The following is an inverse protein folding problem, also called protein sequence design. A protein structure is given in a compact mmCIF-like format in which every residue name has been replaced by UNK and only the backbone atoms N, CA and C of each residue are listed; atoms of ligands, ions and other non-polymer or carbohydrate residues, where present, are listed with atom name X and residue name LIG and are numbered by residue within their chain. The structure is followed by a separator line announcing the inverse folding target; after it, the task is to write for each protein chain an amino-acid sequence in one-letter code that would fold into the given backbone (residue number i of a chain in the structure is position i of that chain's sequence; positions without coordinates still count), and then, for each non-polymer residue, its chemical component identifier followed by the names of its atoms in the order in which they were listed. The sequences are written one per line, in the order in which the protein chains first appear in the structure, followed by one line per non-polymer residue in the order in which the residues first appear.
data_IF_612349288940
#
_entry.id   IF_612349288940
#
_cell.length_a   1.000
_cell.length_b   1.000
_cell.length_c   1.000
_cell.angle_alpha   90.00
_cell.angle_beta   90.00
_cell.angle_gamma   90.00
#
_symmetry.space_group_name_H-M   'P 1'
#
loop_
_entity.id
_entity.type
_entity.pdbx_description
1 polymer ?
#
# COMPACT_ATOMS: atom_id res chain seq x y z
N UNK A 1 9.63 5.54 -18.41
CA UNK A 1 8.44 5.96 -18.10
C UNK A 1 7.47 6.35 -18.93
N UNK A 2 6.59 5.81 -18.90
CA UNK A 2 5.17 6.21 -19.56
C UNK A 2 3.98 6.82 -18.97
N UNK A 3 3.37 7.47 -19.54
CA UNK A 3 2.17 8.96 -18.68
C UNK A 3 1.17 8.21 -19.96
N UNK A 4 0.18 8.47 -18.95
CA UNK A 4 -1.39 8.72 -20.10
C UNK A 4 -2.07 10.45 -20.56
N UNK A 5 -2.67 10.41 -20.94
CA UNK A 5 -3.17 12.05 -21.29
C UNK A 5 -3.83 13.21 -20.47
N UNK A 6 -3.79 12.18 -18.87
CA UNK A 6 -4.18 12.95 -17.83
C UNK A 6 -3.19 13.28 -16.73
N UNK A 7 -1.57 13.14 -16.82
CA UNK A 7 -0.50 12.88 -16.78
C UNK A 7 -0.48 11.71 -15.42
N UNK A 8 -0.85 10.81 -15.56
CA UNK A 8 -0.73 9.56 -14.76
C UNK A 8 0.43 8.72 -15.19
N UNK A 9 0.91 8.26 -14.31
CA UNK A 9 2.18 7.09 -14.41
C UNK A 9 1.75 6.02 -15.18
N UNK A 10 1.58 5.76 -16.11
CA UNK A 10 0.63 3.85 -16.02
C UNK A 10 1.64 3.23 -16.52
N UNK A 11 2.94 3.15 -16.75
CA UNK A 11 4.44 2.23 -17.03
C UNK A 11 5.51 2.76 -16.21
N UNK A 12 6.49 1.77 -15.67
CA UNK A 12 7.61 2.04 -15.42
C UNK A 12 8.67 0.92 -16.04
N UNK A 13 9.80 1.27 -16.78
CA UNK A 13 10.36 0.16 -17.49
C UNK A 13 11.60 0.23 -16.63
N UNK A 14 11.97 -0.79 -16.36
CA UNK A 14 13.30 -1.19 -15.61
C UNK A 14 14.12 -1.98 -15.68
N UNK A 15 15.08 -1.89 -16.38
CA UNK A 15 16.29 -2.92 -17.08
C UNK A 15 15.00 -4.26 -17.54
N UNK A 16 15.19 -5.14 -17.42
CA UNK A 16 14.44 -5.99 -18.01
C UNK A 16 12.52 -6.34 -17.63
N UNK A 17 12.38 -5.38 -16.42
CA UNK A 17 10.62 -5.68 -15.72
C UNK A 17 10.40 -4.27 -16.11
N UNK A 18 8.92 -4.60 -16.33
CA UNK A 18 7.73 -3.08 -16.52
C UNK A 18 6.65 -3.47 -15.60
N UNK A 19 6.38 -2.54 -15.07
CA UNK A 19 5.92 -2.30 -14.00
C UNK A 19 4.89 -1.21 -14.41
N UNK A 20 3.42 -2.08 -14.53
CA UNK A 20 2.10 -1.49 -15.17
C UNK A 20 1.38 -0.69 -13.65
N UNK A 21 0.57 0.46 -13.86
CA UNK A 21 -0.24 0.77 -12.83
C UNK A 21 -1.88 1.50 -13.71
N UNK A 22 -2.68 1.21 -12.79
CA UNK A 22 -4.39 1.83 -13.20
C UNK A 22 -4.54 2.54 -12.19
N UNK A 23 -5.45 3.64 -12.73
CA UNK A 23 -5.57 4.24 -11.64
C UNK A 23 -7.45 4.46 -12.10
N UNK A 24 -8.15 5.04 -10.61
CA UNK A 24 -9.62 4.66 -10.80
C UNK A 24 -9.74 6.90 -11.43
N UNK A 25 -11.36 7.25 -12.01
CA UNK A 25 -11.48 8.40 -12.37
C UNK A 25 -11.23 9.71 -11.15
N UNK A 26 -10.29 9.66 -10.14
CA UNK A 26 -10.34 10.35 -9.27
C UNK A 26 -8.75 10.30 -9.14
N UNK A 27 -8.20 9.80 -10.28
CA UNK A 27 -6.71 9.78 -10.58
C UNK A 27 -5.96 9.18 -9.31
N UNK A 28 -7.07 8.49 -8.48
CA UNK A 28 -5.98 7.24 -7.31
C UNK A 28 -5.76 5.68 -8.06
N UNK A 29 -4.16 5.74 -7.67
CA UNK A 29 -4.05 4.04 -7.99
C UNK A 29 -4.76 3.11 -7.27
N UNK A 30 -5.45 2.37 -8.41
CA UNK A 30 -5.70 1.19 -8.06
C UNK A 30 -5.32 -0.13 -8.15
N UNK A 31 -4.16 -0.01 -8.82
CA UNK A 31 -3.59 -1.55 -9.10
C UNK A 31 -2.37 -1.10 -9.67
N UNK A 32 -1.24 -1.97 -8.76
CA UNK A 32 0.05 -2.16 -9.19
C UNK A 32 0.04 -3.63 -9.76
N UNK A 33 1.35 -3.82 -10.95
CA UNK A 33 1.75 -4.92 -11.73
C UNK A 33 2.52 -5.16 -12.32
N UNK A 34 3.47 -6.00 -11.70
CA UNK A 34 4.84 -6.49 -12.24
C UNK A 34 5.25 -7.75 -11.77
N UNK A 35 6.34 -7.55 -11.83
CA UNK A 35 7.45 -8.93 -11.59
C UNK A 35 6.77 -9.81 -10.09
N UNK A 36 7.03 -8.84 -9.50
CA UNK A 36 6.45 -9.28 -7.78
C UNK A 36 4.87 -9.71 -7.91
N UNK A 37 4.06 -10.05 -8.85
CA UNK A 37 2.61 -10.15 -9.13
C UNK A 37 1.81 -8.95 -8.75
N UNK A 38 0.69 -8.65 -8.31
CA UNK A 38 -0.15 -7.56 -8.46
C UNK A 38 -0.76 -7.29 -7.34
N UNK A 39 -0.52 -5.91 -6.91
CA UNK A 39 -1.26 -5.13 -5.74
C UNK A 39 -2.89 -4.59 -5.97
N UNK A 40 -3.04 -4.58 -5.07
CA UNK A 40 -4.52 -3.54 -5.16
C UNK A 40 -4.84 -2.89 -3.89
N UNK A 41 -5.12 -1.62 -4.59
CA UNK A 41 -5.19 -0.24 -3.66
C UNK A 41 -6.58 -0.23 -2.99
N UNK A 42 -7.30 0.11 -2.15
CA UNK A 42 -8.30 0.39 -1.92
C UNK A 42 -8.38 1.87 -0.60
N UNK A 43 -9.29 2.69 -1.32
CA UNK A 43 -9.36 4.09 -1.14
C UNK A 43 -10.71 4.02 0.26
N UNK A 44 -10.34 5.02 1.00
CA UNK A 44 -11.64 5.73 1.57
C UNK A 44 -11.52 7.32 1.21
N UNK A 45 -12.55 7.99 0.59
CA UNK A 45 -12.23 9.30 -0.07
C UNK A 45 -10.91 9.47 -0.27
N UNK A 46 -9.59 10.33 0.38
CA UNK A 46 -8.35 10.35 -0.18
C UNK A 46 -7.51 9.74 0.63
N UNK A 47 -8.29 8.86 1.89
CA UNK A 47 -7.42 7.88 2.67
C UNK A 47 -6.99 6.95 1.75
N UNK A 48 -5.73 5.84 1.42
CA UNK A 48 -5.54 4.82 1.40
C UNK A 48 -5.70 4.34 2.31
N UNK A 49 -6.85 2.96 2.61
CA UNK A 49 -7.16 2.14 3.68
C UNK A 49 -6.82 1.22 3.97
N UNK A 50 -6.34 0.46 3.09
CA UNK A 50 -5.93 -0.70 2.42
C UNK A 50 -4.87 -1.21 1.15
N UNK A 51 -3.96 -2.47 1.58
CA UNK A 51 -3.40 -2.56 -0.07
C UNK A 51 -3.76 -4.61 0.28
N UNK A 52 -3.70 -5.52 -1.25
CA UNK A 52 -3.64 -6.07 -0.90
C UNK A 52 -2.62 -6.60 -1.99
N UNK A 53 -2.02 -7.79 -1.98
CA UNK A 53 -0.73 -8.73 -2.56
C UNK A 53 -1.61 -10.15 -3.27
N UNK A 54 -1.60 -9.83 -5.02
CA UNK A 54 -2.18 -11.30 -5.13
C UNK A 54 -0.71 -11.43 -6.03
N UNK A 55 -0.47 -13.24 -6.54
CA UNK A 55 0.46 -14.02 -7.16
C UNK A 55 0.28 -13.46 -8.52
N UNK A 56 -0.98 -13.43 -8.91
CA UNK A 56 -1.31 -13.05 -10.12
C UNK A 56 -2.55 -11.82 -10.81
N UNK A 57 -2.02 -11.33 -11.66
CA UNK A 57 -3.10 -10.21 -12.11
C UNK A 57 -4.81 -10.76 -11.95
N UNK A 58 -5.08 -10.05 -10.86
CA UNK A 58 -6.83 -10.46 -10.64
C UNK A 58 -7.47 -9.87 -12.09
N UNK A 59 -8.58 -11.37 -12.32
CA UNK A 59 -9.10 -10.67 -13.50
C UNK A 59 -9.92 -10.10 -13.67
N UNK A 60 -10.40 -9.30 -15.45
CA UNK A 60 -10.84 -7.92 -14.91
C UNK A 60 -12.58 -8.00 -14.19
N UNK A 61 -13.03 -9.00 -14.31
CA UNK A 61 -14.15 -9.93 -13.80
C UNK A 61 -13.75 -9.60 -11.73
N UNK A 62 -12.79 -9.76 -11.57
CA UNK A 62 -12.35 -9.59 -10.09
C UNK A 62 -12.19 -8.00 -9.82
N UNK A 63 -12.18 -7.49 -11.14
CA UNK A 63 -12.49 -6.20 -10.38
C UNK A 63 -13.45 -5.25 -8.67
N UNK A 64 -12.27 -5.30 -7.75
CA UNK A 64 -12.96 -4.90 -6.51
C UNK A 64 -13.93 -3.21 -6.79
N UNK A 65 -14.01 -3.21 -7.56
CA UNK A 65 -14.82 -1.48 -8.22
C UNK A 65 -16.57 -2.13 -8.72
N UNK A 66 -16.26 -3.37 -9.70
CA UNK A 66 -17.30 -3.79 -10.25
C UNK A 66 -18.40 -3.93 -9.53
N UNK A 67 -19.54 -3.31 -9.43
CA UNK A 67 -20.72 -3.76 -8.33
C UNK A 67 -21.78 -4.46 -8.45
N UNK A 68 -21.39 -4.86 -9.64
CA UNK A 68 -22.61 -6.07 -10.52
C UNK A 68 -23.01 -7.73 -9.57
N UNK A 69 -22.27 -8.20 -8.61
CA UNK A 69 -22.76 -9.24 -7.66
C UNK A 69 -21.25 -8.99 -6.30
N UNK A 70 -21.47 -8.30 -5.42
CA UNK A 70 -20.38 -8.26 -4.51
C UNK A 70 -20.37 -9.42 -3.55
N UNK A 71 -21.31 -10.33 -3.50
CA UNK A 71 -21.21 -10.76 -2.05
C UNK A 71 -20.34 -12.65 -3.03
N UNK A 72 -20.33 -12.69 -3.50
CA UNK A 72 -19.91 -14.19 -4.76
C UNK A 72 -18.62 -13.66 -4.87
N UNK A 73 -17.70 -12.31 -5.23
CA UNK A 73 -16.86 -11.62 -4.98
C UNK A 73 -15.94 -11.79 -4.20
N UNK A 74 -16.71 -11.71 -3.19
CA UNK A 74 -15.97 -11.27 -1.87
C UNK A 74 -15.18 -12.94 -1.10
N UNK A 75 -15.67 -13.87 -1.39
CA UNK A 75 -15.34 -14.82 -1.19
C UNK A 75 -14.27 -15.30 -2.03
N UNK A 76 -14.26 -14.79 -3.83
CA UNK A 76 -13.40 -15.34 -4.83
C UNK A 76 -11.70 -14.33 -5.08
N UNK A 77 -12.14 -13.08 -4.52
CA UNK A 77 -11.08 -12.80 -4.46
C UNK A 77 -10.18 -12.71 -2.87
N UNK A 78 -11.19 -12.88 -1.96
CA UNK A 78 -10.20 -13.47 -0.65
C UNK A 78 -9.69 -14.43 -0.66
N UNK A 79 -9.48 -15.44 -1.85
CA UNK A 79 -8.39 -16.34 -1.81
C UNK A 79 -7.65 -16.15 -3.17
N UNK A 80 -7.74 -15.28 -3.53
CA UNK A 80 -6.64 -14.67 -4.43
C UNK A 80 -5.68 -13.67 -3.95
N UNK A 81 -6.17 -13.50 -2.58
CA UNK A 81 -5.11 -12.53 -1.74
C UNK A 81 -4.56 -13.56 -1.00
N UNK A 82 -2.78 -12.90 -1.18
CA UNK A 82 -2.11 -13.58 -0.20
C UNK A 82 -1.89 -12.65 1.34
N UNK A 83 -2.22 -11.54 1.25
CA UNK A 83 -1.60 -10.40 1.86
C UNK A 83 -1.96 -9.46 2.04
N UNK A 84 -2.75 -8.92 2.91
CA UNK A 84 -3.69 -7.76 3.01
C UNK A 84 -3.00 -6.51 4.29
N UNK A 85 -2.98 -5.55 4.04
CA UNK A 85 -2.14 -4.43 5.04
C UNK A 85 -3.07 -3.32 4.91
N UNK A 86 -4.04 -3.04 5.83
CA UNK A 86 -4.81 -2.23 6.60
C UNK A 86 -4.26 -1.06 7.25
N UNK A 87 -4.78 0.00 6.88
CA UNK A 87 -4.36 1.37 7.09
C UNK A 87 -4.94 2.31 8.11
N UNK A 88 -4.57 2.37 9.51
CA UNK A 88 -6.12 3.33 10.46
C UNK A 88 -5.27 5.03 10.56
N UNK A 89 -5.95 5.76 10.21
CA UNK A 89 -5.16 7.17 10.40
C UNK A 89 -5.76 7.83 11.68
N UNK A 90 -5.24 8.84 12.09
CA UNK A 90 -5.68 9.94 12.89
C UNK A 90 -6.94 10.45 12.37
N UNK A 91 -8.51 10.60 12.92
CA UNK A 91 -9.14 11.28 12.39
C UNK A 91 -8.75 12.85 11.42
N UNK A 92 -9.94 13.04 10.40
CA UNK A 92 -9.01 14.58 9.82
C UNK A 92 -7.78 14.46 9.54
N UNK A 93 -7.26 13.64 9.60
CA UNK A 93 -5.83 13.79 9.08
C UNK A 93 -4.95 12.30 7.96
N UNK A 94 -3.81 12.39 7.51
CA UNK A 94 -3.39 11.86 6.76
C UNK A 94 -1.86 10.98 8.04
N UNK A 95 -1.58 11.22 8.57
CA UNK A 95 -1.30 10.83 9.93
C UNK A 95 -1.53 9.16 10.14
N UNK A 96 -0.71 8.20 9.84
CA UNK A 96 -0.99 6.91 10.51
C UNK A 96 -0.87 6.47 11.85
N UNK A 97 -2.43 5.74 12.48
CA UNK A 97 -2.31 5.33 13.97
C UNK A 97 -1.57 3.77 13.91
N UNK A 98 -2.04 3.30 12.95
CA UNK A 98 -2.19 1.54 13.61
C UNK A 98 -1.84 0.94 12.28
N UNK A 99 -1.08 -0.48 11.64
CA UNK A 99 -1.34 -1.35 10.64
C UNK A 99 -1.78 -2.70 11.49
N UNK A 100 -2.88 -3.03 10.41
CA UNK A 100 -3.14 -4.45 10.47
C UNK A 100 -2.53 -5.04 9.63
N UNK A 101 -1.85 -5.83 9.59
CA UNK A 101 -1.30 -6.83 8.30
C UNK A 101 -1.89 -8.72 8.74
N UNK A 102 -2.58 -8.78 7.53
CA UNK A 102 -3.34 -10.25 7.67
C UNK A 102 -1.91 -11.18 6.46
N UNK A 103 -0.53 -11.71 6.78
CA UNK A 103 -0.26 -12.60 5.94
C UNK A 103 -0.09 -13.84 6.60
N UNK A 104 -0.58 -15.02 5.38
CA UNK A 104 -0.41 -16.38 5.68
C UNK A 104 -1.85 -17.25 6.40
N UNK A 105 -2.78 -16.34 6.87
CA UNK A 105 -3.93 -16.43 8.38
C UNK A 105 -3.51 -15.72 9.00
N UNK A 106 -2.41 -15.00 9.48
CA UNK A 106 -2.21 -14.88 10.63
C UNK A 106 -2.15 -13.34 10.74
N UNK A 107 -2.85 -12.61 11.53
CA UNK A 107 -3.62 -11.30 11.43
C UNK A 107 -2.67 -10.61 12.77
N UNK A 108 -1.41 -9.75 12.01
CA UNK A 108 -1.12 -8.95 13.57
C UNK A 108 -1.53 -8.14 13.58
N UNK A 109 -1.09 -6.45 14.45
CA UNK A 109 -1.61 -5.08 14.59
C UNK A 109 0.09 -4.35 14.96
N UNK A 110 -0.12 -3.65 14.46
CA UNK A 110 1.24 -2.71 14.70
C UNK A 110 0.77 -1.40 15.16
N UNK A 111 1.55 -0.49 15.62
CA UNK A 111 1.29 1.13 15.84
C UNK A 111 2.32 1.66 15.38
N UNK A 112 1.96 3.17 14.85
CA UNK A 112 2.34 4.11 14.03
C UNK A 112 3.10 5.05 15.24
N UNK A 113 4.35 5.06 15.30
CA UNK A 113 5.29 6.53 16.16
C UNK A 113 5.19 7.54 14.65
N UNK A 114 4.95 8.35 14.92
CA UNK A 114 5.22 9.48 13.60
C UNK A 114 5.97 10.79 13.81
N UNK A 115 6.82 11.52 13.19
CA UNK A 115 7.32 12.54 13.74
C UNK A 115 6.62 14.20 13.64
N UNK A 116 6.61 14.97 14.35
CA UNK A 116 5.37 16.39 13.91
C UNK A 116 4.83 16.64 12.76
N UNK A 117 5.44 16.33 11.45
CA UNK A 117 5.55 16.32 9.89
C UNK A 117 4.30 15.52 9.45
N UNK A 118 3.86 14.46 10.66
CA UNK A 118 3.03 12.85 10.15
C UNK A 118 3.62 12.19 9.34
N UNK A 119 4.98 12.06 9.34
CA UNK A 119 5.72 10.85 8.72
C UNK A 119 5.78 9.57 9.37
N UNK A 120 5.70 8.23 9.35
CA UNK A 120 6.33 6.99 10.12
C UNK A 120 7.93 7.26 10.28
N UNK A 121 7.89 7.12 11.72
CA UNK A 121 9.22 7.29 11.72
C UNK A 121 9.29 5.74 12.52
N UNK A 122 8.53 5.05 12.95
CA UNK A 122 8.28 3.73 14.00
C UNK A 122 7.09 2.91 13.55
N UNK A 123 7.60 1.31 13.29
CA UNK A 123 6.08 0.32 14.00
C UNK A 123 7.05 -0.09 14.93
N UNK A 124 5.93 -0.42 16.24
CA UNK A 124 6.02 -1.53 17.19
C UNK A 124 4.38 -2.20 17.46
N UNK A 125 4.97 -3.47 17.57
CA UNK A 125 3.90 -4.45 18.03
C UNK A 125 2.97 -4.27 18.96
N UNK A 126 2.37 -4.96 19.47
CA UNK A 126 1.61 -5.54 20.25
C UNK A 126 1.95 -5.20 21.66
N UNK A 127 3.37 -5.91 21.46
CA UNK A 127 4.14 -6.20 22.87
C UNK A 127 5.17 -5.42 22.96
N UNK A 128 4.98 -4.01 21.87
CA UNK A 128 5.90 -2.66 22.26
C UNK A 128 7.13 -3.15 21.64
N UNK A 129 7.37 -4.30 20.85
CA UNK A 129 8.94 -4.29 20.48
C UNK A 129 8.72 -3.60 18.80
N UNK A 130 9.75 -3.02 18.84
CA UNK A 130 10.34 -2.27 17.52
C UNK A 130 9.96 -2.91 16.48
N UNK A 131 9.60 -3.36 15.37
CA UNK A 131 9.70 -4.10 14.26
C UNK A 131 9.77 -3.66 12.77
N UNK A 132 10.06 -1.97 12.99
CA UNK A 132 9.94 -1.20 11.75
C UNK A 132 10.76 0.19 12.36
N UNK A 133 12.09 0.58 11.94
CA UNK A 133 12.26 2.05 12.02
C UNK A 133 13.38 2.51 11.31
N UNK A 134 12.01 3.39 10.57
CA UNK A 134 13.75 4.49 9.33
C UNK A 134 13.27 5.75 9.73
N UNK A 135 14.57 6.85 9.77
CA UNK A 135 14.74 7.95 9.52
C UNK A 135 14.48 8.70 8.11
N UNK A 136 13.68 9.90 8.53
CA UNK A 136 13.57 10.72 7.02
C UNK A 136 14.70 11.76 7.00
N UNK A 137 15.36 12.48 6.10
CA UNK A 137 15.70 13.34 5.96
C UNK A 137 13.98 14.64 5.46
N UNK A 138 14.78 15.93 5.26
CA UNK A 138 13.94 16.84 5.31
C UNK A 138 13.21 17.27 4.38
N UNK A 139 13.99 16.28 3.45
CA UNK A 139 12.88 15.85 1.32
C UNK A 139 12.37 14.81 1.66
N UNK A 140 12.91 13.68 2.52
CA UNK A 140 12.01 12.40 2.73
C UNK A 140 12.95 11.16 2.15
N UNK A 141 14.10 12.00 2.03
CA UNK A 141 15.40 10.98 1.56
C UNK A 141 15.17 9.76 2.93
N UNK A 142 15.28 8.10 1.93
CA UNK A 142 16.09 7.58 3.29
C UNK A 142 17.13 7.33 3.80
N UNK A 143 16.82 7.82 5.44
CA UNK A 143 18.13 7.48 6.63
C UNK A 143 18.15 6.42 6.52
N UNK A 144 18.91 6.29 8.19
CA UNK A 144 19.41 5.46 8.77
C UNK A 144 17.90 4.27 9.07
N UNK A 145 18.05 2.84 8.39
CA UNK A 145 16.97 1.86 9.17
C UNK A 145 17.08 0.97 10.45
N UNK A 146 17.12 0.96 11.22
CA UNK A 146 17.36 0.01 12.41
C UNK A 146 17.08 -1.35 12.74
N UNK A 147 15.57 -1.22 11.56
CA UNK A 147 14.69 -2.49 12.47
C UNK A 147 13.72 -2.21 10.42
N UNK A 148 13.76 -3.74 10.35
CA UNK A 148 13.27 -3.79 8.68
C UNK A 148 12.13 -5.32 8.78
N UNK A 149 11.49 -5.65 9.79
CA UNK A 149 10.94 -6.79 10.52
C UNK A 149 9.54 -6.79 9.48
N UNK A 150 9.07 -5.76 9.20
CA UNK A 150 7.64 -5.70 8.42
C UNK A 150 8.17 -4.12 7.44
N UNK A 151 7.92 -4.56 6.19
CA UNK A 151 7.63 -3.26 5.38
C UNK A 151 6.77 -2.01 5.52
N UNK A 152 7.22 -1.30 5.71
CA UNK A 152 6.22 0.26 5.60
C UNK A 152 6.43 0.41 4.26
N UNK A 153 5.45 1.49 3.61
CA UNK A 153 5.39 1.71 2.67
C UNK A 153 4.73 3.16 2.22
N UNK A 154 4.75 3.55 3.52
CA UNK A 154 4.05 4.78 3.69
C UNK A 154 5.20 5.79 4.41
N UNK A 155 5.10 6.61 3.49
CA UNK A 155 6.30 7.67 4.11
C UNK A 155 5.52 9.34 4.56
N UNK A 156 5.93 11.08 3.83
CA UNK A 156 5.26 11.58 4.15
C UNK A 156 3.54 11.56 4.26
N UNK A 157 2.67 12.14 4.62
CA UNK A 157 1.38 12.40 4.76
C UNK A 157 0.82 12.07 3.03
N UNK A 158 0.09 11.13 3.19
CA UNK A 158 -0.51 10.67 1.69
C UNK A 158 0.12 9.90 0.38
N UNK A 159 1.64 9.95 0.99
CA UNK A 159 2.55 9.22 0.59
C UNK A 159 2.84 7.67 -0.16
N UNK A 160 2.56 7.24 -0.93
CA UNK A 160 2.89 5.96 -0.71
C UNK A 160 4.93 5.35 -1.66
N UNK A 161 5.54 4.68 -0.83
CA UNK A 161 6.62 4.51 -1.70
C UNK A 161 6.75 2.90 -2.66
N UNK A 162 7.35 3.04 -3.92
CA UNK A 162 7.32 2.34 -4.40
C UNK A 162 8.55 2.29 -4.86
N UNK A 163 9.38 1.03 -5.41
CA UNK A 163 10.68 0.90 -5.29
C UNK A 163 11.37 1.59 -6.23
N UNK A 164 10.40 1.15 -7.41
CA UNK A 164 10.33 1.55 -8.90
C UNK A 164 10.61 3.06 -9.42
N UNK A 165 10.62 3.99 -8.69
CA UNK A 165 10.52 4.80 -9.02
C UNK A 165 11.04 6.28 -7.53
#
# INVERSE_FOLDING_TARGET
LVWDVENQLIQVHQQDTVTHYGYDGLGRRVTKRGLEGSRVFFWQGHHLIAEAQAETPLPESASVYDLQAPHQRKQQIKRLLLAVREYVYLPGSYQPLALMAEETADRTSYWYECDPNGAPIRLIDVQGRLVWHQQHGVWGEPGLQRANAVENPLRFQGQYYDEET
#
